data_IF_406868839984
#
_entry.id   IF_406868839984
#
_cell.length_a   1.000
_cell.length_b   1.000
_cell.length_c   1.000
_cell.angle_alpha   90.00
_cell.angle_beta   90.00
_cell.angle_gamma   90.00
#
_symmetry.space_group_name_H-M   'P 1'
#
loop_
_entity.id
_entity.type
_entity.pdbx_description
1 polymer ?
#
# COMPACT_ATOMS: atom_id res chain seq x y z
N UNK A 1 9.15 21.29 1.79
CA UNK A 1 8.59 20.45 1.61
C UNK A 1 9.23 20.41 -0.28
N UNK A 2 10.13 19.52 -0.16
CA UNK A 2 10.71 18.79 -1.61
C UNK A 2 11.02 17.92 -1.41
N UNK A 3 11.17 16.98 -2.27
CA UNK A 3 12.27 15.09 -2.52
C UNK A 3 14.24 15.79 -3.30
N UNK A 4 13.80 16.75 -3.70
CA UNK A 4 15.13 17.00 -4.11
C UNK A 4 16.34 16.91 -2.99
N UNK A 5 17.37 16.25 -4.30
CA UNK A 5 18.83 16.03 -3.23
C UNK A 5 19.82 17.44 -3.57
N UNK A 6 19.27 18.52 -3.89
CA UNK A 6 19.76 19.86 -3.69
C UNK A 6 19.63 20.51 -2.76
N UNK A 7 18.57 20.25 -1.73
CA UNK A 7 18.46 20.47 -0.20
C UNK A 7 19.16 19.56 0.75
N UNK A 8 19.82 18.71 0.34
CA UNK A 8 20.71 17.96 1.25
C UNK A 8 22.10 18.89 1.91
N UNK A 9 22.36 19.71 1.07
CA UNK A 9 23.82 20.53 1.77
C UNK A 9 22.84 21.43 2.62
N UNK A 10 21.49 21.74 2.67
CA UNK A 10 20.81 22.97 3.88
C UNK A 10 20.43 22.16 4.74
N UNK A 11 19.99 20.69 4.38
CA UNK A 11 19.79 19.84 5.80
C UNK A 11 20.63 19.80 6.52
N UNK A 12 22.37 19.29 6.12
CA UNK A 12 23.10 19.06 6.80
C UNK A 12 23.56 20.27 7.28
N UNK A 13 23.61 21.42 6.77
CA UNK A 13 23.94 22.73 7.71
C UNK A 13 23.01 22.94 8.57
N UNK A 14 21.95 22.87 8.96
CA UNK A 14 20.91 22.68 10.00
C UNK A 14 21.41 22.03 11.38
N UNK A 15 21.37 20.58 10.45
CA UNK A 15 21.90 19.51 11.49
C UNK A 15 23.49 19.60 12.72
N UNK A 16 24.44 20.85 11.77
CA UNK A 16 25.27 20.92 12.59
C UNK A 16 25.44 22.09 13.35
N UNK A 17 23.83 23.00 13.29
CA UNK A 17 23.64 24.12 14.06
C UNK A 17 22.86 23.47 15.07
N UNK A 18 22.53 22.05 15.28
CA UNK A 18 21.67 21.40 16.40
C UNK A 18 20.38 21.45 16.20
N UNK A 19 19.91 22.11 15.03
CA UNK A 19 18.45 21.92 14.38
C UNK A 19 17.52 21.00 14.22
N UNK A 20 16.28 20.26 14.35
CA UNK A 20 15.79 19.16 14.29
C UNK A 20 15.13 19.41 13.09
N UNK A 21 15.65 18.91 12.24
CA UNK A 21 15.08 18.99 10.60
C UNK A 21 13.91 17.99 10.19
N UNK A 22 12.61 18.40 9.77
CA UNK A 22 11.45 17.38 9.47
C UNK A 22 11.23 17.76 8.01
N UNK A 23 11.72 16.70 7.19
CA UNK A 23 11.50 16.87 5.75
C UNK A 23 10.36 16.31 5.57
N UNK A 24 9.58 16.56 4.49
CA UNK A 24 8.43 16.34 3.80
C UNK A 24 8.46 16.13 2.18
N UNK A 25 8.18 15.30 1.60
CA UNK A 25 8.32 15.34 0.46
C UNK A 25 7.48 13.74 -0.27
N UNK A 26 7.14 13.66 -1.66
CA UNK A 26 6.77 12.51 -2.38
C UNK A 26 7.26 11.41 -2.35
N UNK A 27 6.46 10.26 -1.95
CA UNK A 27 7.58 8.79 -2.04
C UNK A 27 8.13 8.39 -2.82
N UNK A 28 7.72 8.42 -4.02
CA UNK A 28 8.57 8.10 -5.93
C UNK A 28 9.80 9.25 -6.15
N UNK A 29 9.54 10.57 -5.40
CA UNK A 29 10.62 11.47 -6.03
C UNK A 29 11.34 12.04 -4.79
N UNK A 30 10.94 11.43 -4.01
CA UNK A 30 12.53 11.99 -3.06
C UNK A 30 13.94 10.85 -2.75
N UNK A 31 14.82 11.93 -3.12
CA UNK A 31 15.99 11.09 -2.59
C UNK A 31 16.69 10.38 -1.10
N UNK A 32 16.91 8.92 -1.12
CA UNK A 32 17.24 8.48 -0.53
C UNK A 32 17.88 8.98 0.83
N UNK A 33 19.20 9.97 -0.44
CA UNK A 33 20.09 10.76 0.48
C UNK A 33 19.59 12.15 1.36
N UNK A 34 18.33 12.53 0.53
CA UNK A 34 17.40 13.63 1.17
C UNK A 34 16.65 12.80 2.35
N UNK A 35 16.42 11.93 2.75
CA UNK A 35 15.60 11.83 3.98
C UNK A 35 16.60 11.20 4.69
N UNK A 36 17.72 10.53 4.67
CA UNK A 36 19.01 10.48 5.54
C UNK A 36 19.74 11.00 6.11
N UNK A 37 19.38 12.59 5.93
CA UNK A 37 19.85 13.97 6.33
C UNK A 37 18.84 14.58 6.98
N UNK A 38 17.77 13.82 7.41
CA UNK A 38 16.38 13.97 7.61
C UNK A 38 16.31 13.66 9.16
N UNK A 39 16.43 14.02 10.80
CA UNK A 39 15.84 14.10 11.57
C UNK A 39 14.42 12.75 11.94
N UNK A 40 14.04 13.49 11.23
CA UNK A 40 12.14 12.77 10.84
C UNK A 40 11.78 12.85 9.05
N UNK A 41 11.23 12.11 8.64
CA UNK A 41 10.85 11.96 7.31
C UNK A 41 8.86 12.03 7.07
N UNK A 42 8.75 12.88 6.44
CA UNK A 42 7.02 12.95 6.25
C UNK A 42 6.91 12.25 4.91
N UNK A 43 5.93 11.65 4.42
CA UNK A 43 5.62 11.03 3.09
C UNK A 43 4.46 11.63 3.17
N UNK A 44 4.28 13.11 1.98
CA UNK A 44 2.85 13.48 1.97
C UNK A 44 1.70 12.44 1.06
N UNK A 45 1.98 11.56 0.33
CA UNK A 45 1.37 10.34 0.16
C UNK A 45 1.04 9.47 1.39
N UNK A 46 1.52 9.40 2.33
CA UNK A 46 0.70 9.12 3.51
C UNK A 46 -0.15 10.23 4.41
N UNK A 47 0.18 11.60 4.35
CA UNK A 47 -0.69 12.44 5.10
C UNK A 47 -2.22 12.58 4.01
N UNK A 48 -2.30 12.21 2.54
CA UNK A 48 -3.32 12.18 1.77
C UNK A 48 -4.10 10.66 1.57
N UNK A 49 -3.40 9.56 1.99
CA UNK A 49 -3.97 8.81 1.96
C UNK A 49 -5.08 8.30 3.30
N UNK A 50 -3.95 9.02 4.76
CA UNK A 50 -4.88 8.92 5.95
C UNK A 50 -5.87 9.65 5.99
N UNK A 51 -6.24 10.81 5.11
CA UNK A 51 -7.42 11.90 4.84
C UNK A 51 -8.64 10.86 3.93
N UNK A 52 -8.07 10.26 3.44
CA UNK A 52 -8.79 9.75 2.14
C UNK A 52 -9.22 8.28 2.99
N UNK A 53 -8.39 7.48 3.62
CA UNK A 53 -9.01 6.73 4.32
C UNK A 53 -10.54 7.16 5.23
N UNK A 54 -9.95 8.65 6.03
CA UNK A 54 -11.25 8.46 6.53
C UNK A 54 -12.38 8.93 5.86
N UNK A 55 -12.63 9.22 4.98
CA UNK A 55 -13.67 9.71 3.97
C UNK A 55 -13.99 8.30 3.28
N UNK A 56 -13.16 7.16 3.26
CA UNK A 56 -13.68 6.13 2.58
C UNK A 56 -15.10 5.59 4.23
N UNK A 57 -16.37 5.26 2.98
CA UNK A 57 -17.47 5.07 3.99
C UNK A 57 -17.14 4.07 3.55
N UNK A 58 -17.24 2.57 4.79
CA UNK A 58 -17.80 1.36 5.03
C UNK A 58 -18.43 0.46 3.58
N UNK A 59 -17.55 -0.35 3.17
CA UNK A 59 -18.27 -1.57 1.90
C UNK A 59 -19.70 -1.51 2.65
N UNK A 60 -20.78 -1.33 1.77
CA UNK A 60 -22.14 -2.12 1.91
C UNK A 60 -22.02 -3.88 2.46
N UNK A 61 -21.45 -4.25 1.72
CA UNK A 61 -21.10 -5.61 1.73
C UNK A 61 -19.97 -6.14 3.12
N UNK A 62 -19.27 -5.30 3.53
CA UNK A 62 -18.14 -5.55 4.37
C UNK A 62 -19.27 -5.85 6.07
N UNK A 63 -20.40 -5.39 5.88
CA UNK A 63 -20.77 -5.45 7.28
C UNK A 63 -20.98 -6.96 7.57
N UNK A 64 -20.78 -7.70 6.56
CA UNK A 64 -21.60 -9.35 6.73
C UNK A 64 -20.16 -10.28 7.27
N UNK A 65 -18.95 -9.29 6.79
CA UNK A 65 -17.94 -10.95 6.74
C UNK A 65 -17.15 -10.79 8.03
N UNK A 66 -16.36 -11.65 8.44
CA UNK A 66 -16.02 -11.71 9.80
C UNK A 66 -14.83 -10.64 10.07
N UNK A 67 -14.52 -9.97 10.73
CA UNK A 67 -13.49 -9.07 10.82
C UNK A 67 -12.48 -9.46 10.20
N UNK A 68 -12.04 -10.75 10.30
CA UNK A 68 -10.42 -10.94 10.22
C UNK A 68 -10.83 -11.16 8.68
N UNK A 69 -11.30 -11.37 8.31
CA UNK A 69 -11.64 -11.66 6.41
C UNK A 69 -11.40 -10.12 6.03
N UNK A 70 -12.24 -9.18 6.39
CA UNK A 70 -12.36 -7.78 6.46
C UNK A 70 -11.10 -7.12 6.58
N UNK A 71 -10.08 -7.33 7.55
CA UNK A 71 -9.23 -6.95 7.53
C UNK A 71 -8.36 -7.46 6.79
N UNK A 72 -8.08 -8.80 6.26
CA UNK A 72 -7.27 -9.18 5.10
C UNK A 72 -7.85 -8.45 3.57
N UNK A 73 -9.31 -8.32 3.28
CA UNK A 73 -9.40 -7.91 2.05
C UNK A 73 -9.33 -6.35 1.99
N UNK A 74 -9.10 -5.39 2.70
CA UNK A 74 -8.78 -4.22 3.60
C UNK A 74 -7.41 -4.28 3.01
N UNK A 75 -6.47 -5.22 3.70
CA UNK A 75 -4.71 -5.11 3.08
C UNK A 75 -4.50 -5.47 2.09
N UNK A 76 -5.09 -6.28 1.34
CA UNK A 76 -5.42 -6.96 -0.39
C UNK A 76 -5.88 -5.58 -0.95
N UNK A 77 -7.04 -5.11 -1.05
CA UNK A 77 -7.27 -3.96 -1.55
C UNK A 77 -6.23 -2.26 -1.91
N UNK A 78 -5.80 -2.04 -0.30
CA UNK A 78 -4.27 -1.49 -0.30
C UNK A 78 -3.43 -1.66 -1.08
N UNK A 79 -3.07 -2.81 -1.28
CA UNK A 79 -1.29 -3.28 -1.31
C UNK A 79 -1.39 -3.42 -3.42
N UNK A 80 -2.78 -3.42 -3.62
CA UNK A 80 -3.41 -3.63 -5.27
C UNK A 80 -3.35 -2.33 -5.67
N UNK A 81 -3.74 -1.28 -5.27
CA UNK A 81 -4.05 0.14 -5.20
C UNK A 81 -2.46 0.87 -5.31
N UNK A 82 -1.79 0.14 -4.72
CA UNK A 82 -0.49 0.23 -4.35
C UNK A 82 0.13 0.08 -5.83
N UNK A 83 0.53 -1.02 -5.82
CA UNK A 83 0.58 -1.55 -7.00
C UNK A 83 0.60 -0.87 -8.62
N UNK A 84 -0.86 -0.71 -8.75
CA UNK A 84 -1.39 -0.28 -9.83
C UNK A 84 -1.03 1.62 -9.81
N UNK A 85 -0.92 2.26 -8.93
CA UNK A 85 -0.41 3.48 -8.92
C UNK A 85 1.15 3.49 -9.38
N UNK A 86 1.58 2.38 -9.17
CA UNK A 86 3.54 2.78 -9.28
C UNK A 86 3.65 1.73 -10.81
N UNK A 87 2.53 2.22 -11.53
CA UNK A 87 2.31 1.58 -13.23
C UNK A 87 2.78 0.28 -13.12
N UNK A 88 2.83 -0.87 -12.06
CA UNK A 88 3.30 -2.52 -11.73
C UNK A 88 2.13 -2.76 -12.21
N UNK A 89 1.96 -3.86 -12.66
CA UNK A 89 1.27 -5.42 -12.56
C UNK A 89 1.24 -6.13 -11.51
N UNK A 90 -0.17 -6.16 -10.55
CA UNK A 90 -0.45 -7.18 -9.78
C UNK A 90 -0.68 -8.21 -10.05
N UNK A 91 0.89 -8.84 -10.21
CA UNK A 91 0.92 -10.30 -9.91
C UNK A 91 0.78 -10.54 -8.48
N UNK A 92 -0.53 -11.66 -8.02
CA UNK A 92 -0.27 -12.62 -6.96
C UNK A 92 0.63 -12.62 -6.00
N UNK A 93 2.03 -12.42 -6.98
CA UNK A 93 3.25 -13.12 -5.56
C UNK A 93 3.62 -11.91 -5.17
N UNK A 94 3.91 -10.63 -6.08
CA UNK A 94 4.21 -9.70 -5.92
C UNK A 94 2.72 -8.49 -4.73
N UNK A 95 1.46 -9.08 -4.80
CA UNK A 95 0.49 -8.54 -3.87
C UNK A 95 1.22 -9.05 -2.74
N UNK A 96 1.01 -10.21 -2.46
CA UNK A 96 1.25 -11.15 -1.07
C UNK A 96 2.74 -10.48 -0.42
N UNK A 97 3.73 -10.12 -1.59
CA UNK A 97 5.17 -9.60 -0.51
C UNK A 97 4.53 -8.47 -0.40
N UNK A 98 4.05 -7.24 -0.86
CA UNK A 98 3.49 -5.97 -0.57
C UNK A 98 2.95 -5.93 0.64
N UNK A 99 1.67 -6.86 0.84
CA UNK A 99 1.21 -7.17 2.26
C UNK A 99 1.82 -7.57 3.32
N UNK A 100 2.49 -8.61 3.04
CA UNK A 100 3.78 -9.20 4.33
C UNK A 100 4.64 -7.73 4.29
N UNK A 101 5.07 -6.85 3.41
CA UNK A 101 5.93 -5.63 3.91
C UNK A 101 5.04 -4.65 4.41
N UNK A 102 3.60 -3.95 4.22
CA UNK A 102 2.81 -3.40 5.12
C UNK A 102 2.58 -4.21 6.55
N UNK A 103 2.28 -5.36 6.27
CA UNK A 103 2.05 -6.26 8.10
C UNK A 103 2.95 -7.56 7.61
N UNK A 104 4.05 -7.25 8.61
CA UNK A 104 4.66 -8.30 8.84
C UNK A 104 4.30 -9.29 9.39
N UNK A 105 2.91 -9.58 10.50
CA UNK A 105 2.51 -10.49 10.81
C UNK A 105 1.08 -11.34 10.08
N UNK A 106 0.81 -10.72 8.36
CA UNK A 106 0.00 -11.38 8.06
C UNK A 106 0.30 -12.51 7.18
N UNK A 107 -0.56 -13.43 7.52
CA UNK A 107 -0.95 -14.89 7.06
C UNK A 107 -1.59 -15.10 6.67
N UNK A 108 -2.23 -15.69 5.64
CA UNK A 108 -3.32 -15.68 4.92
C UNK A 108 -5.13 -16.98 5.90
N UNK A 109 -3.83 -17.49 6.41
CA UNK A 109 -4.16 -19.44 7.61
C UNK A 109 -4.86 -18.95 8.34
N UNK A 110 -4.65 -17.48 9.01
CA UNK A 110 -5.16 -16.96 10.24
C UNK A 110 -6.33 -15.80 10.16
N UNK A 111 -6.61 -15.80 8.58
CA UNK A 111 -7.63 -15.20 8.20
C UNK A 111 -8.92 -16.05 7.51
N UNK A 112 -8.50 -17.21 7.67
CA UNK A 112 -9.34 -18.98 7.23
C UNK A 112 -9.10 -18.87 5.98
N UNK A 113 -8.49 -18.55 5.23
CA UNK A 113 -7.69 -19.21 4.18
C UNK A 113 -6.60 -20.41 3.50
N UNK A 114 -6.32 -21.44 2.62
CA UNK A 114 -5.43 -22.45 2.72
C UNK A 114 -4.72 -21.58 2.15
N UNK A 115 -4.75 -21.00 0.66
CA UNK A 115 -3.56 -20.31 0.12
C UNK A 115 -3.88 -18.84 0.09
N UNK A 116 -3.19 -18.15 -0.30
CA UNK A 116 -3.53 -16.71 -1.11
C UNK A 116 -4.05 -16.89 -2.45
N UNK A 117 -3.94 -17.96 -3.16
CA UNK A 117 -5.21 -18.04 -4.14
C UNK A 117 -6.50 -17.87 -4.09
N UNK A 118 -6.73 -18.67 -2.84
CA UNK A 118 -7.96 -18.78 -2.36
C UNK A 118 -8.58 -17.49 -1.75
N UNK A 119 -7.91 -16.33 -1.41
CA UNK A 119 -8.33 -15.23 -0.70
C UNK A 119 -8.23 -14.40 -2.07
N UNK A 120 -7.83 -14.13 -3.11
CA UNK A 120 -7.94 -13.82 -4.40
C UNK A 120 -8.98 -14.51 -4.65
N UNK A 121 -9.59 -15.24 -5.09
CA UNK A 121 -10.68 -15.76 -5.56
C UNK A 121 -11.92 -15.66 -5.01
N UNK A 122 -12.00 -16.10 -3.30
CA UNK A 122 -13.01 -15.02 -2.61
C UNK A 122 -13.39 -13.72 -2.78
N UNK A 123 -12.09 -12.80 -2.74
CA UNK A 123 -11.99 -11.48 -3.11
C UNK A 123 -13.38 -11.07 -4.56
N UNK A 124 -12.87 -12.02 -5.63
CA UNK A 124 -13.35 -11.74 -6.89
C UNK A 124 -15.11 -12.36 -6.58
N UNK A 125 -15.10 -13.35 -5.34
CA UNK A 125 -16.45 -13.53 -5.36
C UNK A 125 -17.34 -12.81 -4.66
N UNK A 126 -16.81 -11.59 -3.89
CA UNK A 126 -17.16 -10.60 -3.20
C UNK A 126 -17.49 -9.33 -3.94
N UNK A 127 -17.01 -9.57 -5.00
CA UNK A 127 -17.05 -8.56 -6.27
C UNK A 127 -16.57 -6.96 -5.95
N UNK A 128 -15.09 -7.23 -4.92
CA UNK A 128 -14.15 -6.17 -4.11
C UNK A 128 -12.77 -6.13 -5.80
N UNK A 129 -12.57 -7.24 -6.18
CA UNK A 129 -11.69 -7.05 -7.57
C UNK A 129 -11.81 -7.91 -9.06
N UNK A 130 -11.09 -7.44 -9.83
CA UNK A 130 -11.04 -8.26 -10.77
C UNK A 130 -9.35 -9.55 -10.83
N UNK A 131 -9.61 -10.56 -11.14
CA UNK A 131 -8.39 -11.48 -11.67
C UNK A 131 -8.70 -12.05 -12.56
N UNK A 132 -7.81 -11.91 -13.44
CA UNK A 132 -7.21 -13.52 -14.65
C UNK A 132 -5.85 -14.51 -13.82
N UNK A 133 -6.06 -15.23 -14.75
CA UNK A 133 -4.46 -16.07 -14.70
C UNK A 133 -3.66 -15.84 -15.84
N UNK A 134 -2.86 -15.43 -15.59
CA UNK A 134 -1.73 -15.46 -16.69
C UNK A 134 -1.16 -16.58 -17.00
N UNK A 135 -1.67 -16.70 -18.80
CA UNK A 135 -1.23 -18.08 -19.33
C UNK A 135 0.47 -18.40 -19.05
N UNK A 136 1.04 -17.49 -19.13
CA UNK A 136 2.86 -17.91 -18.66
C UNK A 136 3.50 -18.65 -17.53
N UNK A 137 2.63 -17.32 -16.75
CA UNK A 137 3.62 -17.82 -15.02
C UNK A 137 2.65 -18.49 -14.14
N UNK A 138 1.02 -19.51 -15.07
CA UNK A 138 -0.46 -19.87 -14.38
C UNK A 138 -0.94 -19.06 -12.87
N UNK A 139 0.03 -17.82 -12.46
CA UNK A 139 -0.73 -17.11 -11.16
C UNK A 139 -1.63 -16.25 -11.47
N UNK A 140 -2.12 -15.40 -10.50
CA UNK A 140 -3.46 -14.63 -10.71
C UNK A 140 -2.94 -13.77 -10.67
N UNK A 141 -3.25 -12.55 -11.69
CA UNK A 141 -3.02 -11.14 -11.60
C UNK A 141 -4.65 -10.18 -11.26
N UNK A 142 -4.35 -9.20 -10.78
CA UNK A 142 -5.36 -8.54 -10.27
C UNK A 142 -4.84 -7.09 -11.15
N UNK A 143 -6.85 -7.45 -12.20
CA UNK A 143 -6.62 -6.22 -13.27
C UNK A 143 -7.22 -4.97 -12.98
N UNK A 144 -8.15 -5.11 -11.82
CA UNK A 144 -8.79 -3.61 -11.39
C UNK A 144 -9.36 -4.15 -9.90
N UNK A 145 -9.73 -2.91 -9.54
CA UNK A 145 -10.55 -3.08 -8.05
C UNK A 145 -11.85 -2.48 -8.32
N UNK A 146 -12.89 -3.33 -7.85
CA UNK A 146 -13.72 -2.94 -8.16
C UNK A 146 -14.63 -1.86 -7.11
N UNK A 147 -13.78 -1.84 -6.06
CA UNK A 147 -13.95 -1.14 -4.87
C UNK A 147 -14.22 0.60 -4.70
N UNK A 148 -15.14 1.00 -5.44
CA UNK A 148 -15.32 2.49 -5.31
C UNK A 148 -16.04 2.91 -4.36
N UNK A 149 -14.23 3.71 -4.26
CA UNK A 149 -14.27 4.66 -2.71
C UNK A 149 -14.85 6.36 -3.21
N UNK A 150 -16.45 5.54 -3.14
CA UNK A 150 -16.90 7.00 -3.18
C UNK A 150 -17.21 7.89 -1.86
#
# INVERSE_FOLDING_TARGET
>A
VSGDSDFSPLVAKLRENNRHTIGCGVKNSTSPMFIEHCDEFIYYDDLVRKTVERERKPLPKAKELPKKQREAFDLLIESVEALLRENREAHSSLVKETMKRKNPGFNEEYHGYRSFNRLLEDAQKQKLIVIHKDARSGTYVIDEVLYEAS
#
